data_IF_451416098075
#
_entry.id   IF_451416098075
#
_cell.length_a   1.000
_cell.length_b   1.000
_cell.length_c   1.000
_cell.angle_alpha   90.00
_cell.angle_beta   90.00
_cell.angle_gamma   90.00
#
_symmetry.space_group_name_H-M   'P 1'
#
loop_
_entity.id
_entity.type
_entity.pdbx_description
1 polymer ?
#
# COMPACT_ATOMS: atom_id res chain seq x y z
N UNK A 1 -21.12 0.06 -1.31
CA UNK A 1 -20.31 1.05 -2.32
C UNK A 1 -18.81 0.03 -2.26
N UNK A 2 -18.33 -0.82 -3.63
CA UNK A 2 -16.89 -0.90 -3.71
C UNK A 2 -16.00 0.18 -4.31
N UNK A 3 -15.32 0.26 -3.45
CA UNK A 3 -13.85 1.07 -4.00
C UNK A 3 -12.72 0.41 -4.43
N UNK A 4 -12.12 0.95 -5.70
CA UNK A 4 -10.71 0.13 -5.66
C UNK A 4 -9.84 0.85 -5.91
N UNK A 5 -8.68 0.31 -5.16
CA UNK A 5 -7.14 1.04 -4.87
C UNK A 5 -6.22 0.32 -5.06
N UNK A 6 -5.16 0.80 -5.55
CA UNK A 6 -3.77 0.34 -5.22
C UNK A 6 -2.73 0.39 -4.15
N UNK A 7 -1.72 -0.21 -3.92
CA UNK A 7 -0.62 0.31 -2.93
C UNK A 7 0.53 -0.41 -4.13
N UNK A 8 1.31 0.76 -3.90
CA UNK A 8 2.96 -0.14 -4.49
C UNK A 8 3.75 -0.02 -3.42
N UNK A 9 4.68 -1.21 -3.30
CA UNK A 9 6.00 -0.92 -2.43
C UNK A 9 7.06 -1.13 -3.76
N UNK A 10 7.93 -0.43 -3.28
CA UNK A 10 9.34 0.02 -3.87
C UNK A 10 10.21 -0.88 -3.35
N UNK A 11 11.31 -1.79 -4.07
CA UNK A 11 12.14 -2.30 -3.14
C UNK A 11 13.43 -1.92 -4.01
N UNK A 12 15.04 -1.90 -3.30
CA UNK A 12 16.30 -1.82 -3.64
C UNK A 12 17.00 -2.45 -2.40
N UNK A 13 17.33 -3.68 -3.34
CA UNK A 13 18.29 -3.94 -2.23
C UNK A 13 17.99 -4.66 -1.18
N UNK A 14 18.28 -4.43 0.07
CA UNK A 14 17.67 -4.62 1.22
C UNK A 14 16.78 -3.52 2.06
N UNK A 15 16.39 -2.67 0.92
CA UNK A 15 15.36 -1.70 1.55
C UNK A 15 14.12 -1.32 0.88
N UNK A 16 13.32 -0.83 1.59
CA UNK A 16 11.85 -0.70 0.60
C UNK A 16 11.92 0.94 0.67
N UNK A 17 10.94 1.37 -0.47
CA UNK A 17 10.51 3.04 0.09
C UNK A 17 8.95 3.15 0.25
N UNK A 18 8.83 3.73 1.14
CA UNK A 18 7.41 4.00 2.48
C UNK A 18 7.40 5.64 2.17
N UNK A 19 5.98 5.98 1.87
CA UNK A 19 5.65 7.33 2.42
C UNK A 19 4.78 7.59 3.55
N UNK A 20 5.32 8.93 3.97
CA UNK A 20 5.12 9.51 5.56
C UNK A 20 3.77 10.29 5.17
N UNK A 21 2.68 9.88 5.44
CA UNK A 21 1.18 10.79 4.60
C UNK A 21 1.05 11.71 5.50
N UNK A 22 1.11 13.18 4.66
CA UNK A 22 1.11 14.35 5.63
C UNK A 22 -0.46 15.22 5.72
N UNK A 23 -1.58 14.29 4.30
CA UNK A 23 -2.69 15.13 4.43
C UNK A 23 -3.68 13.62 4.37
N UNK A 24 -5.17 14.05 4.54
CA UNK A 24 -5.89 13.10 4.19
C UNK A 24 -6.14 11.84 5.11
N UNK A 25 -6.75 10.83 4.66
CA UNK A 25 -7.05 9.85 5.69
C UNK A 25 -5.76 8.96 5.21
N UNK A 26 -5.44 8.80 6.76
CA UNK A 26 -4.05 8.04 6.90
C UNK A 26 -3.17 8.77 7.51
N UNK A 27 -3.19 10.62 7.10
CA UNK A 27 -2.23 10.82 7.76
C UNK A 27 -1.48 10.75 8.91
N UNK A 28 0.26 10.80 9.00
CA UNK A 28 0.70 10.28 9.79
C UNK A 28 0.96 9.59 10.27
N UNK A 29 0.89 8.26 9.02
CA UNK A 29 1.44 6.49 9.07
C UNK A 29 2.49 6.44 7.53
N UNK A 30 3.29 5.74 8.02
CA UNK A 30 4.10 5.27 6.86
C UNK A 30 3.16 4.05 5.82
N UNK A 31 3.24 4.43 4.66
CA UNK A 31 2.47 3.46 3.98
C UNK A 31 3.39 3.38 2.79
N UNK A 32 2.90 2.57 1.36
CA UNK A 32 3.27 2.31 -0.09
C UNK A 32 2.45 3.56 -0.31
N UNK A 33 2.69 3.69 -1.71
CA UNK A 33 2.24 4.65 -2.67
C UNK A 33 0.82 4.06 -3.56
N UNK A 34 0.14 4.93 -3.46
CA UNK A 34 -1.50 4.46 -4.10
C UNK A 34 -2.41 5.00 -3.58
N UNK A 35 -3.50 4.34 -4.86
CA UNK A 35 -4.86 5.89 -4.36
C UNK A 35 -5.90 5.02 -5.05
N UNK A 36 -7.04 5.51 -5.46
CA UNK A 36 -8.33 5.25 -6.34
C UNK A 36 -7.95 4.88 -7.47
N UNK A 37 -8.67 3.90 -7.86
CA UNK A 37 -9.34 3.90 -9.51
C UNK A 37 -9.46 5.07 -10.21
N UNK A 38 -8.87 5.43 -11.50
CA UNK A 38 -9.52 6.20 -11.84
C UNK A 38 -10.70 6.15 -12.78
N UNK A 39 -11.68 6.73 -13.65
CA UNK A 39 -12.43 6.35 -14.62
C UNK A 39 -12.09 5.13 -16.27
N UNK A 40 -12.38 4.33 -15.99
CA UNK A 40 -11.97 3.37 -17.10
C UNK A 40 -10.21 3.06 -17.11
N UNK A 41 -9.65 3.45 -15.79
CA UNK A 41 -8.42 2.91 -15.70
C UNK A 41 -8.03 1.87 -15.29
N UNK A 42 -6.91 0.80 -15.52
CA UNK A 42 -6.99 -0.59 -14.94
C UNK A 42 -5.86 -0.06 -14.21
N UNK A 43 -6.19 -1.29 -12.50
CA UNK A 43 -5.51 -1.13 -11.54
C UNK A 43 -3.96 -1.10 -11.72
N UNK A 44 -3.03 -1.39 -13.02
CA UNK A 44 -1.76 -1.32 -12.90
C UNK A 44 -1.35 0.11 -13.51
N UNK A 45 -2.48 0.58 -14.64
CA UNK A 45 -2.42 2.39 -14.93
C UNK A 45 -2.07 3.28 -13.55
N UNK A 46 -3.42 2.66 -12.69
CA UNK A 46 -3.07 3.58 -11.44
C UNK A 46 -2.37 3.73 -10.78
N UNK A 47 -1.57 2.09 -10.27
CA UNK A 47 -0.49 2.05 -9.47
C UNK A 47 0.60 2.61 -9.87
N UNK A 48 0.90 2.49 -11.49
CA UNK A 48 1.97 3.59 -11.92
C UNK A 48 1.36 5.00 -11.70
N UNK A 49 0.61 5.26 -12.01
CA UNK A 49 0.17 6.93 -12.01
C UNK A 49 0.65 7.81 -10.34
N UNK A 50 -0.28 7.14 -9.67
CA UNK A 50 -0.41 7.09 -7.77
C UNK A 50 1.42 7.17 -7.55
N UNK A 51 1.98 5.70 -7.95
CA UNK A 51 3.49 6.28 -7.54
C UNK A 51 4.39 7.45 -7.78
N UNK A 52 3.99 7.61 -9.30
CA UNK A 52 4.42 9.05 -9.82
C UNK A 52 4.05 10.67 -9.61
N UNK A 53 3.01 10.29 -8.93
CA UNK A 53 2.21 11.55 -8.33
C UNK A 53 2.43 11.80 -6.90
N UNK A 54 2.73 10.77 -6.69
CA UNK A 54 2.93 10.44 -4.97
C UNK A 54 4.57 10.87 -4.62
N UNK A 55 5.66 10.30 -5.16
CA UNK A 55 7.08 9.88 -5.08
C UNK A 55 7.99 10.74 -6.23
N UNK A 56 7.17 10.66 -7.36
CA UNK A 56 8.12 11.29 -8.43
C UNK A 56 8.59 10.11 -9.20
N UNK A 57 8.69 9.02 -8.44
CA UNK A 57 9.16 7.33 -9.18
C UNK A 57 8.85 6.75 -10.34
N UNK A 58 8.96 6.14 -11.38
CA UNK A 58 8.55 5.60 -12.75
C UNK A 58 8.87 3.85 -12.65
N UNK A 59 7.80 3.41 -12.44
CA UNK A 59 8.25 1.55 -12.65
C UNK A 59 8.32 1.48 -13.80
N UNK A 60 9.29 0.39 -14.31
CA UNK A 60 9.17 -0.46 -15.30
C UNK A 60 8.71 -1.73 -15.41
N UNK A 61 7.96 -2.42 -15.25
CA UNK A 61 7.09 -3.04 -14.60
C UNK A 61 6.22 -3.44 -12.78
N UNK A 62 5.46 -4.06 -12.82
CA UNK A 62 4.77 -4.00 -11.46
C UNK A 62 4.41 -5.61 -11.17
N UNK A 63 4.64 -6.21 -9.87
CA UNK A 63 4.77 -7.39 -9.72
C UNK A 63 2.94 -7.18 -9.12
N UNK A 64 1.95 -7.95 -9.22
CA UNK A 64 0.78 -7.95 -8.43
C UNK A 64 1.48 -8.83 -7.11
N UNK A 65 1.15 -8.38 -5.93
CA UNK A 65 1.11 -9.40 -5.36
C UNK A 65 0.06 -10.13 -4.20
N UNK A 66 -0.56 -9.06 -4.40
CA UNK A 66 -2.32 -9.34 -3.72
C UNK A 66 -3.22 -8.79 -3.45
N UNK A 67 -4.19 -9.43 -3.21
CA UNK A 67 -5.59 -8.17 -3.16
C UNK A 67 -6.04 -8.30 -1.97
N UNK A 68 -6.16 -7.35 -0.34
CA UNK A 68 -6.76 -6.94 0.42
C UNK A 68 -7.99 -6.46 0.66
N UNK A 69 -8.75 -6.86 1.12
CA UNK A 69 -10.33 -6.30 1.48
C UNK A 69 -10.57 -5.81 2.84
N UNK A 70 -10.89 -4.45 2.66
CA UNK A 70 -10.94 -4.13 4.18
C UNK A 70 -12.90 -3.68 3.85
N UNK A 71 -12.94 -3.91 5.53
CA UNK A 71 -14.37 -3.31 6.08
C UNK A 71 -14.11 -2.71 7.30
N UNK A 72 -14.93 -1.65 7.17
CA UNK A 72 -14.94 -0.38 8.32
C UNK A 72 -15.93 -0.30 9.26
N UNK A 73 -16.73 -0.59 10.38
CA UNK A 73 -17.57 -0.35 11.10
C UNK A 73 -18.08 1.14 10.70
N UNK A 74 -17.32 2.48 10.89
CA UNK A 74 -17.46 3.85 10.76
C UNK A 74 -18.18 3.50 9.52
N UNK A 75 -17.87 2.87 8.55
CA UNK A 75 -18.27 3.19 6.87
C UNK A 75 -19.01 1.73 6.35
N UNK A 76 -19.89 0.66 6.89
CA UNK A 76 -20.21 -0.18 6.74
C UNK A 76 -20.55 -0.56 5.33
N UNK A 77 -21.22 0.48 4.78
CA UNK A 77 -21.67 0.43 3.64
C UNK A 77 -20.41 0.51 2.42
N UNK A 78 -19.44 0.59 2.49
CA UNK A 78 -18.06 0.54 2.11
C UNK A 78 -17.12 -0.21 2.09
N UNK A 79 -16.56 -1.31 0.72
CA UNK A 79 -15.72 -2.28 1.24
C UNK A 79 -14.59 -1.49 -0.05
N UNK A 80 -13.81 -1.34 0.72
CA UNK A 80 -12.48 -1.38 -0.17
C UNK A 80 -11.56 -2.20 -0.71
N UNK A 81 -10.86 -2.40 -1.74
CA UNK A 81 -10.55 -4.02 -2.12
C UNK A 81 -9.01 -2.81 -3.02
N UNK A 82 -8.14 -3.53 -1.99
CA UNK A 82 -6.93 -3.00 -2.33
C UNK A 82 -5.68 -3.65 -3.04
N UNK A 83 -5.90 -3.33 -4.35
CA UNK A 83 -4.69 -4.23 -4.99
C UNK A 83 -3.18 -3.62 -4.32
N UNK A 84 -2.39 -4.94 -4.45
CA UNK A 84 -0.78 -5.00 -3.64
C UNK A 84 0.12 -5.34 -4.37
N UNK A 85 0.95 -4.67 -4.85
CA UNK A 85 2.04 -4.33 -6.49
C UNK A 85 3.45 -4.05 -5.58
N UNK A 86 4.82 -4.41 -5.73
CA UNK A 86 5.65 -4.47 -5.60
C UNK A 86 6.46 -4.18 -7.65
N UNK A 87 7.96 -3.71 -7.02
CA UNK A 87 8.79 -3.70 -8.08
C UNK A 87 10.02 -3.64 -7.42
N UNK A 88 11.29 -3.91 -8.57
CA UNK A 88 12.70 -3.64 -8.13
C UNK A 88 12.80 -2.66 -8.74
N UNK A 89 12.14 -2.44 -10.31
CA UNK A 89 12.20 -2.27 -11.49
C UNK A 89 12.19 -0.70 -11.53
N UNK A 90 12.79 0.30 -11.52
CA UNK A 90 11.98 1.48 -11.47
C UNK A 90 13.43 2.76 -11.86
N UNK A 91 12.89 4.19 -11.95
CA UNK A 91 13.52 5.26 -12.34
C UNK A 91 13.25 6.16 -11.50
N UNK A 92 14.00 7.13 -11.40
CA UNK A 92 13.43 8.73 -10.37
C UNK A 92 14.42 8.56 -9.34
N UNK A 93 14.23 9.72 -8.51
CA UNK A 93 14.89 9.70 -7.06
C UNK A 93 13.65 9.87 -6.75
N UNK A 94 13.23 9.35 -5.39
CA UNK A 94 12.27 9.64 -4.76
C UNK A 94 11.92 11.00 -4.17
N UNK A 95 10.72 12.04 -4.49
CA UNK A 95 10.47 12.90 -3.92
C UNK A 95 9.29 13.48 -3.31
N UNK A 96 9.34 14.48 -1.83
CA UNK A 96 8.82 15.13 -1.29
C UNK A 96 7.77 15.44 -1.77
N UNK A 97 6.28 15.38 -1.81
CA UNK A 97 4.96 15.70 -2.50
C UNK A 97 4.17 16.71 -1.79
N UNK A 98 3.43 17.30 -1.51
CA UNK A 98 2.18 17.88 -0.98
C UNK A 98 1.81 16.68 -0.21
N UNK A 99 1.68 15.67 -0.82
CA UNK A 99 0.51 14.32 -0.25
C UNK A 99 1.88 13.22 0.95
N UNK A 100 2.85 13.02 0.48
CA UNK A 100 3.59 11.89 0.70
C UNK A 100 5.40 12.55 1.33
N UNK A 101 5.38 12.54 2.43
CA UNK A 101 7.31 12.14 2.28
C UNK A 101 7.73 10.94 2.28
N UNK A 102 8.58 10.44 1.44
CA UNK A 102 8.99 9.36 1.15
C UNK A 102 10.34 9.28 1.97
N UNK A 103 10.84 7.80 2.19
CA UNK A 103 12.46 7.52 2.60
C UNK A 103 12.33 6.19 3.24
N UNK A 104 13.49 5.57 2.67
CA UNK A 104 13.65 4.03 2.23
C UNK A 104 14.38 3.58 3.97
N UNK A 105 13.10 2.24 4.31
CA UNK A 105 13.75 1.57 5.37
C UNK A 105 14.41 0.42 5.04
N UNK A 106 14.97 -0.39 6.10
CA UNK A 106 15.42 -1.96 5.76
C UNK A 106 14.71 -2.61 6.14
N UNK A 107 14.33 -3.80 4.80
CA UNK A 107 13.28 -4.63 4.83
C UNK A 107 12.76 -5.09 6.66
N UNK A 108 14.18 -5.83 7.55
CA UNK A 108 14.29 -5.55 8.51
C UNK A 108 13.82 -4.73 9.68
N UNK A 109 13.69 -3.36 9.69
CA UNK A 109 13.37 -2.61 10.24
C UNK A 109 12.59 -1.23 10.09
N UNK A 110 11.49 -2.00 9.48
CA UNK A 110 10.17 -1.28 9.03
C UNK A 110 9.52 -0.68 10.31
N UNK A 111 8.67 0.58 10.18
CA UNK A 111 8.25 1.04 11.53
C UNK A 111 6.90 1.12 11.81
N UNK A 112 6.62 -0.41 11.94
CA UNK A 112 5.40 -1.08 11.75
C UNK A 112 4.61 -0.37 12.78
N UNK A 113 5.01 0.00 13.64
CA UNK A 113 4.45 0.53 15.37
C UNK A 113 3.66 2.14 14.40
N UNK A 114 4.08 2.33 13.54
CA UNK A 114 3.40 4.02 12.76
C UNK A 114 2.95 3.82 11.52
N UNK A 115 2.67 2.81 11.05
CA UNK A 115 2.43 1.88 9.60
C UNK A 115 0.42 1.71 9.51
N UNK A 116 -0.36 1.58 9.23
CA UNK A 116 -1.34 0.62 9.41
C UNK A 116 -1.32 -0.73 10.46
N UNK A 117 -2.17 -0.85 11.22
CA UNK A 117 -2.12 -1.95 11.97
C UNK A 117 -2.53 -3.22 11.46
N UNK A 118 -2.43 -3.56 9.98
CA UNK A 118 -2.61 -4.47 9.29
C UNK A 118 -1.18 -5.15 8.49
N UNK A 119 -0.69 -4.09 8.23
CA UNK A 119 1.16 -4.13 7.41
C UNK A 119 1.38 -5.31 7.84
N UNK A 120 1.89 -5.68 9.60
CA UNK A 120 2.16 -6.35 9.71
C UNK A 120 1.93 -7.60 9.87
N UNK A 121 0.68 -8.18 8.82
CA UNK A 121 0.41 -9.53 8.30
C UNK A 121 0.26 -9.84 7.06
N UNK A 122 0.71 -8.90 6.49
CA UNK A 122 0.61 -9.05 4.72
C UNK A 122 1.93 -8.02 4.24
N UNK A 123 2.63 -7.48 4.80
CA UNK A 123 3.98 -6.96 4.21
C UNK A 123 4.83 -7.78 4.77
N UNK A 124 5.44 -8.97 5.54
CA UNK A 124 6.42 -9.81 5.79
C UNK A 124 6.21 -11.45 4.76
N UNK A 125 4.80 -10.92 3.95
CA UNK A 125 4.31 -11.98 2.92
C UNK A 125 5.53 -11.30 1.56
N UNK A 126 5.07 -9.88 1.44
CA UNK A 126 5.34 -9.44 0.23
C UNK A 126 7.19 -9.34 0.53
N UNK A 127 7.39 -9.04 1.57
CA UNK A 127 8.64 -8.71 1.57
C UNK A 127 9.96 -10.07 1.63
N UNK A 128 8.97 -11.34 1.66
CA UNK A 128 9.56 -12.90 1.29
C UNK A 128 8.83 -12.98 -0.02
N UNK A 129 8.78 -12.06 -1.01
CA UNK A 129 8.29 -12.68 -2.32
C UNK A 129 6.79 -13.26 -2.41
N UNK A 130 5.89 -13.60 -1.63
CA UNK A 130 4.88 -14.33 -2.00
C UNK A 130 3.63 -13.33 -2.20
N UNK A 131 2.51 -14.50 -2.52
CA UNK A 131 1.81 -13.59 -3.10
C UNK A 131 0.62 -13.82 -2.17
N UNK A 132 -0.29 -12.89 -1.89
CA UNK A 132 -1.27 -13.30 -0.43
C UNK A 132 -2.73 -12.58 -1.14
N UNK A 133 -3.86 -13.38 -0.59
CA UNK A 133 -4.97 -12.78 -0.11
C UNK A 133 -5.54 -12.23 1.23
N UNK A 134 -5.85 -11.01 1.04
CA UNK A 134 -6.16 -10.70 3.29
C UNK A 134 -7.66 -10.20 3.05
N UNK A 135 -8.30 -10.18 4.03
CA UNK A 135 -9.34 -9.75 4.40
C UNK A 135 -9.45 -8.98 6.13
N UNK A 136 -9.78 -8.28 6.50
CA UNK A 136 -9.64 -7.06 7.66
C UNK A 136 -10.49 -6.80 7.69
N UNK A 137 -11.19 -6.83 9.05
CA UNK A 137 -12.27 -5.96 9.88
C UNK A 137 -11.82 -4.95 10.58
N UNK A 138 -12.55 -4.03 10.51
CA UNK A 138 -11.76 -2.96 11.44
C UNK A 138 -12.55 -2.15 12.50
N UNK A 139 -13.12 -2.02 13.76
CA UNK A 139 -13.36 -1.36 14.60
C UNK A 139 -13.72 0.53 13.99
N UNK A 140 -12.16 0.62 13.64
CA UNK A 140 -12.06 2.14 13.69
C UNK A 140 -10.56 2.48 12.88
N UNK A 141 -10.05 3.19 12.91
CA UNK A 141 -8.62 3.11 11.76
C UNK A 141 -7.78 2.40 12.68
N UNK A 142 -7.12 2.03 13.84
CA UNK A 142 -6.23 1.27 14.86
C UNK A 142 -6.93 0.48 15.01
N UNK A 143 -7.89 -0.07 15.11
CA UNK A 143 -8.69 -1.48 15.83
C UNK A 143 -9.25 -2.52 14.69
N UNK A 144 -8.34 -3.67 14.95
CA UNK A 144 -8.63 -5.18 13.36
C UNK A 144 -9.76 -5.81 14.29
N UNK A 145 -10.99 -6.14 14.30
CA UNK A 145 -11.49 -6.74 14.89
C UNK A 145 -11.84 -8.48 14.79
N UNK A 146 -11.56 -8.56 13.45
CA UNK A 146 -11.03 -10.30 12.99
C UNK A 146 -10.52 -9.87 11.37
N UNK A 147 -9.85 -10.66 11.09
CA UNK A 147 -8.89 -10.91 9.96
C UNK A 147 -8.47 -11.97 9.34
N UNK A 148 -8.54 -12.28 7.88
CA UNK A 148 -8.02 -13.69 7.48
C UNK A 148 -6.87 -13.40 6.12
N UNK A 149 -5.86 -14.00 6.28
CA UNK A 149 -4.82 -13.78 5.26
C UNK A 149 -4.36 -15.09 5.00
N UNK A 150 -3.90 -15.71 3.39
CA UNK A 150 -3.58 -16.65 2.91
C UNK A 150 -2.32 -16.05 1.82
N UNK A 151 -1.53 -17.22 2.14
CA UNK A 151 -0.83 -17.31 0.92
C UNK A 151 -1.34 -18.17 0.08
N UNK A 152 -0.94 -17.54 -1.42
CA UNK A 152 -1.64 -18.08 -2.80
C UNK A 152 -0.42 -18.24 -3.70
#
# INVERSE_FOLDING_TARGET
>A
MKQILTLCIIHDGDRVLLGMKKRGFGAGRWNGFGGKLGQGESVESAALRELQEECGISANGLDKRGTITFHSQEEPDVLQEVHIFSSEKFEGEPLETEEMRPQWFDKNNIPYDTMWPDDRYWMPLLLAGKNFEGEFNFKDNNTILNYSIKEI
#
